data_IF_363757553659
#
_entry.id   IF_363757553659
#
_cell.length_a   1.000
_cell.length_b   1.000
_cell.length_c   1.000
_cell.angle_alpha   90.00
_cell.angle_beta   90.00
_cell.angle_gamma   90.00
#
_symmetry.space_group_name_H-M   'P 1'
#
loop_
_entity.id
_entity.type
_entity.pdbx_description
1 polymer ?
#
# COMPACT_ATOMS: atom_id res chain seq x y z
N UNK A 1 -4.42 15.66 -4.07
CA UNK A 1 -4.84 14.70 -3.30
C UNK A 1 -5.80 15.34 -1.70
N UNK A 2 -6.79 14.97 -2.09
CA UNK A 2 -7.79 15.97 -0.86
C UNK A 2 -7.63 15.00 0.56
N UNK A 3 -7.32 14.00 0.75
CA UNK A 3 -6.98 12.70 2.15
C UNK A 3 -5.52 13.45 2.68
N UNK A 4 -4.66 14.21 1.75
CA UNK A 4 -3.09 14.68 1.96
C UNK A 4 -2.85 16.35 2.05
N UNK A 5 -4.06 16.90 1.87
CA UNK A 5 -4.29 18.27 2.17
C UNK A 5 -3.68 18.96 3.18
N UNK A 6 -3.05 19.84 3.36
CA UNK A 6 -2.13 21.04 4.20
C UNK A 6 -0.99 19.93 4.95
N UNK A 7 -0.56 18.87 4.32
CA UNK A 7 0.01 17.85 5.24
C UNK A 7 1.85 18.47 4.84
N UNK A 8 1.78 19.06 3.55
CA UNK A 8 3.22 19.81 3.14
C UNK A 8 3.13 20.46 3.83
N UNK A 9 2.41 21.45 3.99
CA UNK A 9 2.30 22.67 4.43
C UNK A 9 3.05 22.33 6.00
N UNK A 10 2.21 21.35 6.87
CA UNK A 10 2.77 21.34 8.24
C UNK A 10 4.05 20.85 8.45
N UNK A 11 4.45 19.64 7.42
CA UNK A 11 5.64 18.86 8.02
C UNK A 11 6.54 19.42 6.31
N UNK A 12 6.63 20.05 5.79
CA UNK A 12 7.91 20.76 5.20
C UNK A 12 7.58 20.32 3.90
N UNK A 13 8.03 20.59 2.49
CA UNK A 13 8.45 19.93 1.27
C UNK A 13 9.35 18.48 1.60
N UNK A 14 10.62 18.42 1.86
CA UNK A 14 10.94 17.40 2.29
C UNK A 14 10.50 16.07 2.72
N UNK A 15 9.05 16.17 3.26
CA UNK A 15 8.38 14.96 3.79
C UNK A 15 7.33 14.64 3.23
N UNK A 16 6.55 15.71 2.55
CA UNK A 16 5.71 15.45 1.63
C UNK A 16 5.90 16.44 0.50
N UNK A 17 6.02 15.64 -1.26
CA UNK A 17 6.01 16.31 -1.77
C UNK A 17 5.71 15.38 -2.87
N UNK A 18 5.11 16.36 -4.33
CA UNK A 18 4.32 16.11 -5.11
C UNK A 18 5.52 15.49 -6.54
N UNK A 19 5.43 14.74 -7.36
CA UNK A 19 6.58 14.35 -8.29
C UNK A 19 5.72 14.59 -9.65
N UNK A 20 6.01 14.79 -10.85
CA UNK A 20 5.66 14.29 -12.32
C UNK A 20 4.65 13.22 -12.06
N UNK A 21 4.01 13.36 -13.04
CA UNK A 21 2.59 12.14 -13.52
C UNK A 21 3.78 10.65 -13.68
N UNK A 22 4.44 10.06 -13.37
CA UNK A 22 4.81 8.79 -14.00
C UNK A 22 5.03 7.52 -13.20
N UNK A 23 4.61 6.35 -13.24
CA UNK A 23 4.52 5.72 -11.91
C UNK A 23 6.08 4.99 -11.71
N UNK A 24 6.27 4.74 -12.91
CA UNK A 24 8.08 4.34 -13.11
C UNK A 24 8.90 5.16 -12.25
N UNK A 25 8.62 6.46 -12.54
CA UNK A 25 9.45 7.45 -11.76
C UNK A 25 9.04 7.42 -10.24
N UNK A 26 7.96 7.16 -9.80
CA UNK A 26 7.28 7.61 -8.73
C UNK A 26 7.93 6.00 -7.66
N UNK A 27 8.12 5.35 -8.24
CA UNK A 27 8.79 3.88 -7.74
C UNK A 27 10.10 3.67 -7.38
N UNK A 28 10.83 4.26 -9.05
CA UNK A 28 12.45 4.67 -8.78
C UNK A 28 12.56 5.56 -7.84
N UNK A 29 12.18 6.37 -7.21
CA UNK A 29 12.08 7.45 -6.35
C UNK A 29 12.11 6.95 -5.01
N UNK A 30 11.29 6.20 -4.89
CA UNK A 30 10.96 5.45 -3.44
C UNK A 30 11.56 4.75 -2.71
N UNK A 31 11.91 3.81 -4.16
CA UNK A 31 13.08 2.82 -3.72
C UNK A 31 14.72 3.51 -3.44
N UNK A 32 14.96 4.24 -3.88
CA UNK A 32 16.00 5.22 -3.89
C UNK A 32 15.68 5.53 -2.60
N UNK A 33 14.86 6.17 -1.98
CA UNK A 33 14.81 6.75 -0.90
C UNK A 33 15.04 5.59 0.29
N UNK A 34 14.24 4.61 0.16
CA UNK A 34 14.28 3.81 0.88
C UNK A 34 15.04 3.09 1.05
N UNK A 35 15.68 2.66 0.30
CA UNK A 35 17.91 2.11 0.06
C UNK A 35 19.17 2.80 0.85
N UNK A 36 18.68 4.54 1.23
CA UNK A 36 18.86 5.39 1.51
C UNK A 36 18.55 5.93 3.35
N UNK A 37 17.83 4.36 3.48
CA UNK A 37 16.98 4.63 4.83
C UNK A 37 15.67 5.23 5.36
N UNK A 38 15.26 5.81 4.67
CA UNK A 38 13.77 6.60 4.63
C UNK A 38 12.98 5.28 4.53
N UNK A 39 11.45 5.63 4.96
CA UNK A 39 10.44 5.28 4.79
C UNK A 39 9.35 5.30 3.96
N UNK A 40 9.53 5.78 2.82
CA UNK A 40 8.92 6.46 1.58
C UNK A 40 7.12 5.62 1.66
N UNK A 41 6.28 6.51 1.34
CA UNK A 41 4.83 6.34 1.11
C UNK A 41 4.55 6.80 -0.44
N UNK A 42 4.68 5.79 -0.92
CA UNK A 42 5.00 6.21 -2.18
C UNK A 42 2.91 6.07 -2.78
N UNK A 43 2.17 7.56 -3.38
CA UNK A 43 0.77 6.87 -4.19
C UNK A 43 1.10 7.28 -5.67
N UNK A 44 0.54 5.79 -5.81
CA UNK A 44 0.06 5.63 -7.17
C UNK A 44 -1.45 6.14 -7.47
N UNK A 45 -2.22 7.19 -8.05
CA UNK A 45 -3.61 7.74 -7.95
C UNK A 45 -4.56 6.41 -8.15
N UNK A 46 -4.37 5.66 -8.74
CA UNK A 46 -5.38 4.79 -9.10
C UNK A 46 -4.67 2.90 -9.65
N UNK A 47 -5.31 1.73 -9.00
CA UNK A 47 -5.03 0.59 -9.24
C UNK A 47 -4.72 0.21 -10.55
N UNK A 48 -5.56 0.66 -11.59
CA UNK A 48 -5.04 0.51 -12.55
C UNK A 48 -3.91 0.91 -13.65
N UNK A 49 -3.50 2.65 -12.97
CA UNK A 49 -2.32 2.84 -13.10
C UNK A 49 -0.83 2.54 -12.88
N UNK A 50 -1.23 1.14 -12.01
CA UNK A 50 0.24 0.60 -11.61
C UNK A 50 1.18 -0.07 -11.96
N UNK A 51 0.33 -0.36 -13.30
CA UNK A 51 0.63 -1.38 -14.46
C UNK A 51 2.09 -0.79 -15.04
N UNK A 52 2.16 0.53 -15.01
CA UNK A 52 3.34 1.61 -15.61
C UNK A 52 4.10 1.54 -14.72
N UNK A 53 4.16 0.90 -13.22
CA UNK A 53 5.20 0.72 -12.37
C UNK A 53 5.21 -0.75 -12.01
N UNK A 54 4.72 -1.35 -12.44
CA UNK A 54 4.75 -3.41 -12.44
C UNK A 54 6.34 -4.06 -12.63
N UNK A 55 6.76 -3.65 -13.74
CA UNK A 55 8.15 -4.06 -13.84
C UNK A 55 9.09 -3.32 -12.82
N UNK A 56 8.99 -2.39 -12.48
CA UNK A 56 10.02 -1.73 -11.25
C UNK A 56 9.42 -2.19 -10.03
N UNK A 57 7.83 -2.95 -10.07
CA UNK A 57 7.81 -3.50 -8.24
C UNK A 57 7.57 -5.18 -8.52
N UNK A 58 8.35 -5.76 -9.73
CA UNK A 58 8.35 -7.19 -9.52
C UNK A 58 9.82 -7.26 -9.71
N UNK A 59 10.48 -6.51 -10.43
CA UNK A 59 11.79 -6.84 -10.49
C UNK A 59 12.86 -6.38 -9.71
N UNK A 60 12.80 -5.07 -9.47
CA UNK A 60 13.55 -4.15 -8.43
C UNK A 60 12.93 -4.33 -6.89
N UNK A 61 12.24 -3.94 -6.76
CA UNK A 61 11.30 -3.75 -5.79
C UNK A 61 11.06 -5.00 -4.93
N UNK A 62 10.91 -5.79 -5.49
CA UNK A 62 10.24 -7.39 -4.85
C UNK A 62 11.04 -8.32 -4.52
N UNK A 63 12.50 -8.17 -5.37
CA UNK A 63 13.52 -8.81 -5.52
C UNK A 63 14.94 -8.34 -4.75
N UNK A 64 15.07 -6.75 -4.38
CA UNK A 64 15.84 -6.43 -3.68
C UNK A 64 16.73 -6.94 -2.47
N UNK A 65 15.86 -7.93 -1.55
CA UNK A 65 16.64 -7.86 -0.32
C UNK A 65 16.69 -9.09 -0.54
N UNK A 66 15.94 -10.11 -1.43
CA UNK A 66 16.18 -11.74 -1.99
C UNK A 66 17.62 -11.43 -2.81
N UNK A 67 18.25 -10.86 -3.78
CA UNK A 67 19.05 -10.14 -4.59
C UNK A 67 20.55 -9.90 -3.76
N UNK A 68 20.16 -9.55 -2.80
CA UNK A 68 21.07 -9.35 -2.04
C UNK A 68 21.53 -9.63 -0.33
N UNK A 69 20.85 -11.08 -0.57
CA UNK A 69 20.62 -11.87 0.74
C UNK A 69 20.37 -11.28 2.00
N UNK A 70 19.26 -10.45 1.71
CA UNK A 70 19.48 -9.54 3.15
C UNK A 70 20.20 -8.29 3.45
N UNK A 71 20.98 -8.31 2.95
CA UNK A 71 21.95 -6.95 3.08
C UNK A 71 21.19 -5.96 2.92
N UNK A 72 20.23 -5.49 1.38
CA UNK A 72 19.90 -4.28 1.61
C UNK A 72 18.17 -4.69 1.62
N UNK A 73 17.41 -3.76 2.68
CA UNK A 73 16.00 -3.36 2.31
C UNK A 73 15.97 -2.25 2.07
N UNK A 74 14.69 -2.28 1.45
CA UNK A 74 13.74 -1.40 0.23
C UNK A 74 12.25 -1.06 1.26
N UNK A 75 11.58 -1.00 2.61
CA UNK A 75 10.47 -0.78 3.30
C UNK A 75 9.81 0.49 2.48
N UNK A 76 9.27 0.03 1.22
CA UNK A 76 8.31 0.80 0.83
C UNK A 76 6.92 0.44 0.38
N UNK A 77 6.03 1.90 1.35
CA UNK A 77 4.34 1.56 1.11
C UNK A 77 4.15 2.13 0.15
N UNK A 78 3.57 1.19 -0.79
CA UNK A 78 3.06 1.82 -2.30
C UNK A 78 1.45 1.52 -1.61
N UNK A 79 0.86 2.97 -1.56
CA UNK A 79 -0.73 3.30 -1.93
C UNK A 79 -1.32 3.46 -2.74
N UNK A 80 -2.57 2.99 -3.20
CA UNK A 80 -3.17 3.26 -4.22
C UNK A 80 -4.68 2.99 -4.14
N UNK A 81 -5.52 3.99 -4.64
CA UNK A 81 -7.03 3.45 -4.80
C UNK A 81 -7.51 2.79 -6.05
N UNK A 82 -8.32 1.47 -5.54
CA UNK A 82 -8.84 0.94 -6.54
C UNK A 82 -10.19 -0.14 -5.98
N UNK A 83 -10.69 -1.11 -6.85
CA UNK A 83 -12.28 -1.68 -6.45
C UNK A 83 -12.65 -0.79 -6.63
N UNK A 84 -13.36 0.20 -7.75
CA UNK A 84 -14.24 0.92 -7.91
C UNK A 84 -14.70 1.04 -9.23
N UNK A 85 -16.34 0.38 -9.34
CA UNK A 85 -17.02 0.63 -10.49
C UNK A 85 -17.17 2.35 -11.03
N UNK A 86 -16.25 3.04 -11.73
CA UNK A 86 -16.66 4.02 -12.44
C UNK A 86 -15.90 4.01 -13.42
N UNK A 87 -16.69 4.11 -14.36
CA UNK A 87 -16.61 3.97 -16.22
C UNK A 87 -15.37 2.85 -16.60
N UNK A 88 -14.77 2.62 -17.40
CA UNK A 88 -13.80 2.14 -18.34
C UNK A 88 -12.35 2.37 -17.46
N UNK A 89 -12.40 3.65 -17.01
CA UNK A 89 -10.90 4.19 -16.98
C UNK A 89 -10.60 3.98 -15.30
N UNK A 90 -11.16 3.75 -14.05
CA UNK A 90 -10.56 3.46 -12.88
C UNK A 90 -11.02 2.59 -12.41
N UNK A 91 -11.71 1.54 -13.00
CA UNK A 91 -12.85 0.17 -12.78
C UNK A 91 -11.24 -0.83 -13.24
N UNK A 92 -10.42 -0.91 -12.96
CA UNK A 92 -9.37 -1.77 -13.09
C UNK A 92 -9.08 -2.61 -11.87
N UNK A 93 -9.30 -4.25 -11.66
CA UNK A 93 -8.66 -4.23 -10.33
C UNK A 93 -7.75 -5.63 -11.00
N UNK A 94 -6.46 -5.10 -11.67
CA UNK A 94 -5.46 -6.39 -11.82
C UNK A 94 -5.10 -7.52 -10.75
N UNK A 95 -5.66 -7.42 -9.64
CA UNK A 95 -4.94 -8.01 -8.29
C UNK A 95 -4.20 -9.50 -8.57
N UNK A 96 -4.70 -10.52 -9.70
CA UNK A 96 -4.19 -11.75 -10.24
C UNK A 96 -2.68 -11.42 -10.73
N UNK A 97 -2.97 -10.31 -11.83
CA UNK A 97 -1.06 -10.23 -12.25
C UNK A 97 -0.58 -9.40 -10.89
N UNK A 98 -1.03 -8.73 -10.25
CA UNK A 98 -0.09 -7.93 -8.88
C UNK A 98 0.65 -9.24 -8.47
N UNK A 99 -0.52 -9.98 -7.74
CA UNK A 99 -0.04 -10.85 -6.77
C UNK A 99 1.22 -11.71 -7.71
N UNK A 100 0.90 -12.31 -8.62
CA UNK A 100 1.53 -13.20 -9.01
C UNK A 100 3.25 -13.03 -9.83
N UNK A 101 2.90 -11.61 -10.40
CA UNK A 101 4.36 -10.94 -10.39
C UNK A 101 5.45 -10.32 -9.44
N UNK A 102 4.47 -9.69 -8.32
CA UNK A 102 5.24 -8.78 -7.08
C UNK A 102 5.46 -9.92 -5.90
N UNK A 103 5.38 -11.07 -6.21
CA UNK A 103 6.26 -11.80 -5.09
C UNK A 103 7.30 -11.25 -4.50
N UNK A 104 7.18 -10.98 -2.74
CA UNK A 104 8.18 -10.44 -2.21
C UNK A 104 7.39 -8.85 -1.89
N UNK A 105 6.48 -8.11 -2.25
CA UNK A 105 5.42 -7.26 -1.63
C UNK A 105 4.34 -8.29 -1.34
N UNK A 106 3.92 -7.55 0.16
CA UNK A 106 2.75 -7.40 0.66
C UNK A 106 1.72 -7.03 0.18
N UNK A 107 0.74 -7.65 0.15
CA UNK A 107 -0.59 -6.91 -0.23
C UNK A 107 -1.70 -6.87 0.33
N UNK A 108 -1.84 -5.96 0.94
CA UNK A 108 -3.21 -4.80 2.10
C UNK A 108 -4.28 -4.44 1.50
N UNK A 109 -5.25 -5.57 1.33
CA UNK A 109 -6.31 -4.66 1.11
C UNK A 109 -7.56 -4.32 2.09
N UNK A 110 -7.32 -3.27 2.79
CA UNK A 110 -8.08 -2.93 4.45
C UNK A 110 -9.91 -2.90 3.81
N UNK A 111 -10.47 -3.38 4.93
CA UNK A 111 -11.70 -3.53 4.93
C UNK A 111 -12.50 -2.18 5.40
N UNK A 112 -12.11 -1.79 6.46
CA UNK A 112 -12.75 -0.33 6.88
C UNK A 112 -11.27 0.49 7.60
N UNK A 113 -11.42 1.44 7.91
CA UNK A 113 -10.22 2.14 8.32
C UNK A 113 -9.72 2.21 9.36
N UNK A 114 -10.31 1.09 10.32
CA UNK A 114 -9.63 0.88 11.40
C UNK A 114 -8.31 0.02 11.32
N UNK A 115 -8.67 -1.03 9.78
CA UNK A 115 -7.91 -1.93 9.53
C UNK A 115 -6.65 -1.32 8.61
N UNK A 116 -7.26 -0.02 7.57
CA UNK A 116 -6.11 0.59 7.40
C UNK A 116 -4.64 1.16 7.76
N UNK A 117 -5.57 2.15 9.30
CA UNK A 117 -5.03 2.32 10.08
C UNK A 117 -3.74 0.80 10.60
N UNK A 118 -4.10 0.49 11.03
CA UNK A 118 -3.45 -0.90 11.53
C UNK A 118 -2.44 -1.72 10.66
N UNK A 119 -2.46 -1.44 9.35
CA UNK A 119 -1.98 -1.87 8.10
C UNK A 119 -0.61 -0.96 8.00
N UNK A 120 -1.04 0.64 8.00
CA UNK A 120 0.23 1.00 8.27
C UNK A 120 0.96 1.89 9.17
N UNK A 121 0.50 1.11 10.28
CA UNK A 121 1.06 1.17 11.56
C UNK A 121 2.05 0.27 11.77
N UNK A 122 1.37 -0.83 11.28
CA UNK A 122 2.70 -1.90 10.96
C UNK A 122 3.57 -2.26 10.04
N UNK A 123 3.26 -1.65 8.70
CA UNK A 123 4.27 -1.33 7.99
C UNK A 123 5.08 -0.25 8.08
N UNK A 124 5.15 1.02 8.79
CA UNK A 124 5.88 1.66 9.12
C UNK A 124 7.38 0.95 9.49
N UNK A 125 6.80 -0.30 10.69
CA UNK A 125 7.71 -0.65 10.87
C UNK A 125 8.29 -1.69 10.61
N UNK A 126 7.81 -2.37 9.79
CA UNK A 126 8.14 -3.65 8.57
C UNK A 126 9.20 -2.95 8.03
N UNK A 127 10.30 -4.37 7.34
CA UNK A 127 11.32 -3.90 6.27
C UNK A 127 10.88 -4.67 5.36
N UNK A 128 10.00 -5.30 4.92
CA UNK A 128 9.68 -5.59 3.33
C UNK A 128 8.72 -4.57 3.03
N UNK A 129 8.72 -4.39 1.35
CA UNK A 129 7.64 -3.68 1.04
C UNK A 129 6.49 -3.77 0.68
N UNK A 130 5.54 -3.17 0.67
CA UNK A 130 4.21 -3.32 1.07
C UNK A 130 3.20 -2.51 -0.54
N UNK A 131 2.41 -3.27 -0.59
CA UNK A 131 1.07 -2.69 -1.23
C UNK A 131 -0.36 -2.71 -0.75
N UNK A 132 -0.61 -1.40 -0.22
CA UNK A 132 -2.00 -0.49 0.57
C UNK A 132 -3.10 -0.33 -1.06
N UNK A 133 -4.16 -0.94 -1.05
CA UNK A 133 -5.04 -1.13 -1.99
C UNK A 133 -6.34 -0.68 -0.79
N UNK A 134 -6.62 0.56 -1.26
CA UNK A 134 -7.37 1.47 -0.68
C UNK A 134 -8.84 1.92 -1.28
N UNK A 135 -10.20 0.97 -0.58
CA UNK A 135 -11.06 0.71 -1.75
C UNK A 135 -11.89 2.10 -1.41
N UNK A 136 -11.84 2.75 -2.60
CA UNK A 136 -12.32 4.46 -3.43
C UNK A 136 -13.38 4.61 -2.02
N UNK A 137 -14.62 3.10 -2.51
CA UNK A 137 -15.71 3.72 -2.17
C UNK A 137 -16.01 3.87 -0.37
N UNK A 138 -14.97 3.20 0.15
CA UNK A 138 -14.57 3.38 1.94
C UNK A 138 -14.39 4.85 2.50
N UNK A 139 -13.78 5.37 1.33
CA UNK A 139 -13.13 6.82 1.93
C UNK A 139 -14.43 8.00 2.54
N UNK A 140 -15.75 6.99 2.15
CA UNK A 140 -17.16 8.05 2.19
C UNK A 140 -17.40 7.47 3.65
N UNK A 141 -17.34 5.95 3.92
CA UNK A 141 -17.93 5.34 5.09
C UNK A 141 -17.30 6.03 6.57
N UNK A 142 -18.02 6.20 7.63
CA UNK A 142 -18.05 6.91 8.90
C UNK A 142 -17.88 5.41 10.03
N UNK A 143 -16.70 5.51 10.47
CA UNK A 143 -16.60 4.54 11.78
C UNK A 143 -16.19 5.24 13.18
N UNK A 144 -16.57 4.76 14.33
CA UNK A 144 -16.06 4.86 15.66
C UNK A 144 -14.14 4.55 15.51
N UNK A 145 -13.06 4.97 15.28
CA UNK A 145 -12.01 4.71 15.70
C UNK A 145 -12.12 4.34 16.57
N UNK A 146 -11.13 3.10 17.23
CA UNK A 146 -10.49 2.82 18.55
C UNK A 146 -9.74 4.40 19.11
N UNK A 147 -9.60 4.13 20.44
CA UNK A 147 -8.71 5.21 21.18
C UNK A 147 -7.28 5.15 21.12
N UNK A 148 -6.60 3.76 20.81
CA UNK A 148 -5.48 2.99 20.49
C UNK A 148 -5.02 3.59 18.62
N UNK A 149 -5.49 4.46 18.44
CA UNK A 149 -5.52 4.02 16.54
C UNK A 149 -4.20 4.33 16.22
N UNK A 150 -3.57 4.97 16.82
CA UNK A 150 -2.26 5.48 16.23
C UNK A 150 -1.09 4.40 16.99
N UNK A 151 -1.42 3.19 17.53
CA UNK A 151 -0.33 2.36 17.97
C UNK A 151 -1.40 1.10 17.44
N UNK A 152 -2.40 0.88 16.42
CA UNK A 152 -2.96 -0.27 16.53
C UNK A 152 -2.73 -1.28 15.10
N UNK A 153 -2.12 -2.11 15.48
CA UNK A 153 -1.64 -3.04 14.38
C UNK A 153 -2.31 -4.28 14.14
N UNK A 154 -2.56 -4.58 12.84
CA UNK A 154 -2.94 -5.76 12.53
C UNK A 154 -1.82 -6.83 12.03
N UNK A 155 -1.57 -7.68 12.39
CA UNK A 155 -0.52 -9.08 11.35
C UNK A 155 -0.84 -9.53 10.20
N UNK A 156 0.46 -9.36 9.62
CA UNK A 156 -0.32 -10.30 8.20
C UNK A 156 -0.45 -11.61 8.46
N UNK A 157 -1.09 -11.85 7.15
CA UNK A 157 -1.53 -13.44 7.11
C UNK A 157 -2.16 -13.99 8.26
N UNK A 158 -2.94 -13.51 9.06
CA UNK A 158 -3.52 -14.01 9.95
C UNK A 158 -4.87 -13.88 9.30
N UNK A 159 -5.84 -14.83 9.41
CA UNK A 159 -7.27 -14.92 8.66
C UNK A 159 -8.25 -14.11 9.73
N UNK A 160 -9.19 -13.23 9.29
CA UNK A 160 -10.11 -12.76 10.53
C UNK A 160 -11.54 -13.67 10.76
N UNK A 161 -11.90 -13.92 11.64
CA UNK A 161 -13.31 -14.75 11.46
C UNK A 161 -14.45 -13.65 11.65
N UNK A 162 -15.00 -13.33 10.05
CA UNK A 162 -16.01 -12.26 10.05
C UNK A 162 -17.33 -12.95 10.50
N UNK A 163 -17.41 -14.31 10.84
CA UNK A 163 -18.66 -14.97 11.57
C UNK A 163 -18.35 -16.45 11.39
N UNK A 164 -18.68 -16.40 13.24
CA UNK A 164 -18.52 -18.04 13.77
C UNK A 164 -19.07 -18.95 12.75
N UNK A 165 -19.32 -20.06 12.40
CA UNK A 165 -20.09 -21.32 11.96
C UNK A 165 -19.78 -22.77 12.54
N UNK A 166 -20.04 -23.80 12.58
CA UNK A 166 -20.11 -25.18 12.70
C UNK A 166 -20.07 -25.73 10.93
N UNK A 167 -20.77 -25.50 9.84
CA UNK A 167 -20.88 -26.21 8.74
C UNK A 167 -20.24 -26.35 7.96
N UNK A 168 -19.68 -25.13 7.63
CA UNK A 168 -18.49 -24.66 6.60
C UNK A 168 -17.73 -23.58 6.34
N UNK A 169 -16.62 -23.92 6.30
CA UNK A 169 -15.14 -22.50 6.56
C UNK A 169 -15.68 -21.96 4.44
N UNK A 170 -15.97 -20.51 4.86
CA UNK A 170 -16.10 -19.85 3.49
C UNK A 170 -14.51 -18.86 3.47
N UNK A 171 -13.52 -19.14 2.61
CA UNK A 171 -12.10 -18.23 2.53
C UNK A 171 -12.57 -17.08 1.28
#
# INVERSE_FOLDING_TARGET
NQGLEGLQTKYGEHRVFDTGIREATIMGQAIGLSMRGLRPIAEIQYLDYLLYALQIMSDDLATVQWRTKGMQKAPVIIRTRGHRLEGVWHSGSPMGMIIHACRGINVCVPRNMTQAAGFYNLLLEADEPSLVIEPLNGYRLKENLPTNIGEYKIALGIPETLKEGSDVTLV
#
